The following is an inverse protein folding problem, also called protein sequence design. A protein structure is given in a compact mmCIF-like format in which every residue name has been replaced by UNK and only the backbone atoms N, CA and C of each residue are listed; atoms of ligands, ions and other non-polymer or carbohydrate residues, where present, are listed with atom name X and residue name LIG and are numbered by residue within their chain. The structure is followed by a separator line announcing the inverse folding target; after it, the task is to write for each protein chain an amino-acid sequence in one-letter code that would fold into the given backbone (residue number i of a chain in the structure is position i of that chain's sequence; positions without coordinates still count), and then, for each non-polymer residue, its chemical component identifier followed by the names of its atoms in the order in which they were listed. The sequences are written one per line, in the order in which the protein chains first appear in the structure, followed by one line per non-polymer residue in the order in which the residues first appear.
data_IF_563479524084
#
_entry.id   IF_563479524084
#
_cell.length_a   1.000
_cell.length_b   1.000
_cell.length_c   1.000
_cell.angle_alpha   90.00
_cell.angle_beta   90.00
_cell.angle_gamma   90.00
#
_symmetry.space_group_name_H-M   'P 1'
#
loop_
_entity.id
_entity.type
_entity.pdbx_description
1 polymer ?
#
# COMPACT_ATOMS: atom_id res chain seq x y z
N UNK A 1 40.89 -46.36 24.00
CA UNK A 1 41.30 -44.86 23.55
C UNK A 1 39.87 -44.97 22.25
N UNK A 2 39.04 -44.29 22.40
CA UNK A 2 37.91 -44.03 20.95
C UNK A 2 37.42 -42.49 21.56
N UNK A 3 37.99 -42.07 20.73
CA UNK A 3 37.97 -39.68 20.71
C UNK A 3 36.39 -40.08 20.29
N UNK A 4 35.39 -39.50 20.91
CA UNK A 4 33.87 -38.79 20.46
C UNK A 4 34.48 -37.55 19.52
N UNK A 5 33.88 -37.56 18.10
CA UNK A 5 33.49 -36.62 17.03
C UNK A 5 32.36 -35.98 17.68
N UNK A 6 32.37 -34.77 18.38
CA UNK A 6 31.39 -34.04 18.40
C UNK A 6 30.66 -33.14 17.34
N UNK A 7 29.66 -33.73 17.00
CA UNK A 7 29.74 -32.55 15.17
C UNK A 7 28.76 -31.39 15.61
N UNK A 8 29.89 -29.86 14.87
CA UNK A 8 29.04 -28.96 14.63
C UNK A 8 27.67 -28.88 13.63
N UNK A 9 27.07 -28.88 14.56
CA UNK A 9 25.24 -28.59 13.73
C UNK A 9 24.68 -27.37 14.35
N UNK A 10 25.19 -26.62 15.13
CA UNK A 10 24.57 -25.46 15.81
C UNK A 10 24.34 -23.80 15.19
N UNK A 11 24.94 -23.55 13.82
CA UNK A 11 24.98 -22.46 13.47
C UNK A 11 24.57 -21.96 12.57
N UNK A 12 23.34 -22.66 11.93
CA UNK A 12 22.64 -21.91 11.28
C UNK A 12 21.30 -21.79 10.74
N UNK A 13 20.60 -21.41 12.34
CA UNK A 13 19.28 -20.91 12.38
C UNK A 13 19.11 -19.58 13.22
N UNK A 14 20.28 -18.77 13.27
CA UNK A 14 19.74 -17.56 13.84
C UNK A 14 19.89 -16.39 12.47
N UNK A 15 19.98 -16.40 11.02
CA UNK A 15 20.18 -15.54 10.52
C UNK A 15 18.54 -14.80 9.62
N UNK A 16 17.51 -16.26 9.97
CA UNK A 16 16.22 -15.84 9.31
C UNK A 16 15.43 -15.36 10.11
N UNK A 17 15.50 -14.91 10.97
CA UNK A 17 14.80 -13.87 11.75
C UNK A 17 14.53 -12.40 11.89
N UNK A 18 16.50 -12.16 10.89
CA UNK A 18 16.33 -10.84 11.48
C UNK A 18 16.01 -9.97 10.59
N UNK A 19 15.76 -10.38 9.05
CA UNK A 19 15.18 -9.90 7.72
C UNK A 19 13.43 -9.36 8.02
N UNK A 20 12.36 -10.11 9.15
CA UNK A 20 11.05 -9.88 9.43
C UNK A 20 11.44 -8.72 10.21
N UNK A 21 11.66 -8.08 10.51
CA UNK A 21 11.65 -6.80 11.44
C UNK A 21 11.98 -5.63 10.89
N UNK A 22 11.77 -5.37 10.05
CA UNK A 22 12.10 -4.26 8.93
C UNK A 22 11.49 -3.46 7.48
N UNK A 23 10.05 -4.85 7.55
CA UNK A 23 9.11 -4.60 6.69
C UNK A 23 8.36 -3.70 6.87
N UNK A 24 8.40 -2.40 6.33
CA UNK A 24 6.99 -1.17 6.41
C UNK A 24 6.16 -1.16 7.46
N UNK A 25 5.29 -2.46 7.10
CA UNK A 25 3.71 -2.72 7.26
C UNK A 25 3.87 -2.85 8.90
N UNK A 26 4.82 -3.46 9.49
CA UNK A 26 4.95 -3.71 10.55
C UNK A 26 5.31 -2.73 11.53
N UNK A 27 6.26 -1.63 11.24
CA UNK A 27 7.07 -0.28 11.89
C UNK A 27 5.32 0.23 11.74
N UNK A 28 4.60 0.44 10.49
CA UNK A 28 3.56 1.20 10.67
C UNK A 28 2.39 0.59 11.70
N UNK A 29 2.38 -0.81 11.87
CA UNK A 29 1.06 -1.56 12.39
C UNK A 29 1.31 -1.42 14.05
N UNK A 30 2.83 -1.08 14.62
CA UNK A 30 3.20 -0.64 15.68
C UNK A 30 2.99 0.71 15.99
N UNK A 31 2.83 1.41 15.38
CA UNK A 31 3.05 3.24 15.37
C UNK A 31 1.36 3.34 15.30
N UNK A 32 0.32 2.75 14.66
CA UNK A 32 -1.24 3.19 14.66
C UNK A 32 -1.63 2.25 16.06
N UNK A 33 -1.29 0.82 16.48
CA UNK A 33 -1.56 0.36 17.59
C UNK A 33 -1.12 1.26 18.65
N UNK A 34 -0.19 1.49 18.86
CA UNK A 34 0.94 2.24 20.03
C UNK A 34 -0.03 3.76 20.32
N UNK A 35 -0.69 4.29 19.01
CA UNK A 35 -1.50 5.12 18.99
C UNK A 35 -3.03 5.79 18.78
N UNK A 36 -3.25 4.31 19.46
CA UNK A 36 -4.82 3.77 18.95
C UNK A 36 -6.16 4.64 17.49
N UNK A 37 -4.90 4.88 16.58
CA UNK A 37 -5.49 5.41 15.50
C UNK A 37 -5.14 4.34 14.08
N UNK A 38 -6.79 4.74 13.43
CA UNK A 38 -7.28 3.55 12.57
C UNK A 38 -6.41 3.90 10.72
N UNK A 39 -6.57 3.17 10.19
CA UNK A 39 -6.12 3.42 8.96
C UNK A 39 -7.07 2.27 8.29
N UNK A 40 -7.39 2.89 6.75
CA UNK A 40 -8.19 2.46 5.39
C UNK A 40 -7.25 2.26 4.12
N UNK A 41 -7.63 1.51 3.57
CA UNK A 41 -6.95 1.59 2.24
C UNK A 41 -8.17 1.27 1.13
N UNK A 42 -7.73 2.31 -0.34
CA UNK A 42 -8.46 2.30 -1.92
C UNK A 42 -7.33 1.79 -2.50
N UNK A 43 -7.45 0.65 -3.27
CA UNK A 43 -6.60 0.50 -3.98
C UNK A 43 -6.67 0.24 -5.62
N UNK A 44 -6.26 0.54 -6.52
CA UNK A 44 -6.41 -0.02 -7.61
C UNK A 44 -5.71 -1.15 -8.16
N UNK A 45 -4.62 -0.58 -9.16
CA UNK A 45 -3.51 -1.15 -9.69
C UNK A 45 -2.90 -2.28 -8.36
N UNK A 46 -2.94 -2.12 -7.26
CA UNK A 46 -2.28 -3.13 -6.52
C UNK A 46 -2.97 -3.68 -6.36
N UNK A 47 -4.39 -3.94 -6.33
CA UNK A 47 -5.63 -5.12 -6.30
C UNK A 47 -5.71 -5.51 -5.25
N UNK A 48 -5.50 -5.14 -3.54
CA UNK A 48 -5.53 -5.86 -2.15
C UNK A 48 -4.34 -6.12 -1.77
N UNK A 49 -3.08 -5.81 -2.72
CA UNK A 49 -1.98 -6.29 -1.72
C UNK A 49 -1.32 -5.65 -0.65
N UNK A 50 -2.05 -4.13 -0.70
CA UNK A 50 -1.60 -3.29 1.00
C UNK A 50 -2.16 -3.85 1.78
N UNK A 51 -4.08 -3.84 1.77
CA UNK A 51 -4.70 -4.75 2.39
C UNK A 51 -4.32 -5.99 2.89
N UNK A 52 -3.72 -6.77 2.32
CA UNK A 52 -3.24 -7.94 2.34
C UNK A 52 -2.08 -8.20 3.51
N UNK A 53 -1.18 -6.90 3.23
CA UNK A 53 -0.09 -6.91 4.06
C UNK A 53 -0.36 -6.71 5.65
N UNK A 54 -1.27 -5.52 5.78
CA UNK A 54 -1.80 -5.16 6.95
C UNK A 54 -2.47 -6.31 7.97
N UNK A 55 -3.52 -7.18 6.98
CA UNK A 55 -4.25 -7.96 7.79
C UNK A 55 -3.61 -9.47 7.83
N UNK A 56 -2.47 -9.25 6.99
CA UNK A 56 -1.80 -10.49 7.77
C UNK A 56 -0.86 -10.27 9.06
N UNK A 57 -1.06 -9.18 9.66
CA UNK A 57 -0.47 -9.10 10.65
C UNK A 57 -1.43 -9.56 12.39
N UNK A 58 -0.72 -10.26 13.23
CA UNK A 58 -1.91 -10.55 14.16
C UNK A 58 -2.23 -9.18 14.89
N UNK A 59 -3.76 -9.06 15.22
CA UNK A 59 -3.94 -7.88 15.96
C UNK A 59 -4.25 -6.64 14.67
N UNK A 60 -4.45 -6.46 13.84
CA UNK A 60 -4.87 -5.52 12.46
C UNK A 60 -6.19 -5.27 12.83
N UNK A 61 -7.11 -6.08 13.38
CA UNK A 61 -8.42 -5.61 13.61
C UNK A 61 -8.30 -4.52 14.54
N UNK A 62 -7.32 -4.14 15.35
CA UNK A 62 -7.22 -2.79 16.64
C UNK A 62 -7.20 -1.14 15.69
N UNK A 63 -6.61 -1.27 14.02
CA UNK A 63 -6.15 -0.43 13.82
C UNK A 63 -6.93 -0.77 11.88
N UNK A 64 -6.67 -1.60 11.48
CA UNK A 64 -7.76 -1.36 10.20
C UNK A 64 -8.91 -1.61 9.99
N UNK A 65 -9.24 -0.43 9.56
CA UNK A 65 -11.07 -0.12 9.28
C UNK A 65 -11.11 -0.93 8.14
N UNK A 66 -10.47 -1.21 7.04
CA UNK A 66 -11.40 -1.66 5.89
C UNK A 66 -10.53 -1.31 4.73
N UNK A 67 -10.40 -2.38 3.26
CA UNK A 67 -9.64 -2.24 2.01
C UNK A 67 -10.39 -2.08 1.17
N UNK A 68 -10.82 -1.20 0.22
CA UNK A 68 -11.69 -0.55 -1.00
C UNK A 68 -10.89 -1.18 -2.26
N UNK A 69 -10.72 -2.43 -3.03
CA UNK A 69 -10.20 -2.41 -4.56
C UNK A 69 -11.51 -2.36 -5.54
N UNK A 70 -10.95 -0.48 -5.84
CA UNK A 70 -11.83 0.56 -6.58
C UNK A 70 -10.80 0.33 -7.97
N UNK A 71 -10.98 -0.75 -8.78
CA UNK A 71 -10.62 -1.24 -9.71
C UNK A 71 -11.30 -0.90 -10.98
N UNK A 72 -12.35 -0.57 -11.43
CA UNK A 72 -13.18 -0.14 -12.20
C UNK A 72 -13.54 1.90 -11.98
N UNK A 73 -13.78 2.03 -13.22
CA UNK A 73 -13.71 3.53 -13.07
C UNK A 73 -15.54 3.77 -11.82
N UNK A 74 -16.72 3.24 -12.36
CA UNK A 74 -17.61 3.11 -11.51
C UNK A 74 -17.49 2.34 -9.93
N UNK A 75 -16.36 1.56 -9.71
CA UNK A 75 -16.57 1.72 -8.52
C UNK A 75 -15.57 2.33 -7.81
N UNK A 76 -14.86 3.49 -8.42
CA UNK A 76 -14.25 4.96 -7.76
C UNK A 76 -15.31 5.95 -7.71
N UNK A 77 -16.55 5.73 -8.43
CA UNK A 77 -17.12 7.11 -8.06
C UNK A 77 -17.82 6.56 -7.10
N UNK A 78 -18.55 5.59 -7.20
CA UNK A 78 -19.78 4.74 -6.36
C UNK A 78 -19.40 4.74 -5.01
N UNK A 79 -18.36 4.28 -4.54
CA UNK A 79 -17.85 3.51 -3.34
C UNK A 79 -16.58 4.96 -3.07
N UNK A 80 -15.92 5.55 -3.86
CA UNK A 80 -14.91 6.16 -3.20
C UNK A 80 -15.59 7.83 -3.45
N UNK A 81 -16.28 7.71 -3.92
CA UNK A 81 -17.24 8.92 -4.68
C UNK A 81 -16.55 10.32 -5.34
N UNK A 82 -15.16 9.76 -6.11
CA UNK A 82 -14.52 10.41 -6.80
C UNK A 82 -15.54 11.22 -7.86
N UNK A 83 -15.51 11.87 -8.04
CA UNK A 83 -15.81 13.08 -9.28
C UNK A 83 -15.75 12.53 -10.76
N UNK A 84 -17.05 12.43 -11.42
CA UNK A 84 -16.80 12.35 -12.81
C UNK A 84 -15.75 13.26 -13.42
N UNK A 85 -16.21 14.46 -13.26
CA UNK A 85 -15.75 14.87 -14.09
C UNK A 85 -14.37 15.20 -13.69
N UNK A 86 -13.49 15.02 -12.33
CA UNK A 86 -12.39 14.76 -12.57
C UNK A 86 -11.55 13.42 -12.72
N UNK A 87 -12.70 12.21 -13.36
CA UNK A 87 -12.21 11.59 -13.75
C UNK A 87 -11.81 11.47 -15.65
N UNK A 88 -12.88 12.62 -15.87
CA UNK A 88 -13.14 12.91 -17.18
C UNK A 88 -11.92 13.89 -17.90
N UNK A 89 -11.53 15.12 -16.90
CA UNK A 89 -10.70 15.83 -16.63
C UNK A 89 -9.02 15.27 -16.90
N UNK A 90 -9.07 14.57 -15.67
CA UNK A 90 -7.40 13.82 -15.33
C UNK A 90 -7.23 12.43 -15.85
N UNK A 91 -7.92 11.57 -16.38
CA UNK A 91 -7.53 10.05 -16.10
C UNK A 91 -7.73 9.72 -14.98
N UNK A 92 -8.32 8.18 -15.28
CA UNK A 92 -8.08 7.20 -13.63
C UNK A 92 -6.84 7.05 -12.97
N UNK A 93 -5.64 7.43 -13.68
CA UNK A 93 -3.68 7.38 -13.54
C UNK A 93 -3.43 9.07 -13.54
N UNK A 94 -4.42 9.31 -12.25
CA UNK A 94 -3.23 10.58 -11.83
C UNK A 94 -3.57 11.23 -10.28
N UNK A 95 -2.78 12.69 -9.95
CA UNK A 95 -2.64 12.97 -9.14
C UNK A 95 -3.85 12.98 -8.19
N UNK A 96 -4.78 13.72 -9.01
CA UNK A 96 -6.45 14.18 -8.91
C UNK A 96 -6.99 13.18 -8.39
N UNK A 97 -6.85 12.08 -9.01
CA UNK A 97 -7.58 10.60 -8.92
C UNK A 97 -7.26 10.00 -7.67
N UNK A 98 -6.18 9.66 -7.36
CA UNK A 98 -5.62 9.21 -5.98
C UNK A 98 -5.63 9.88 -5.06
N UNK A 99 -5.46 10.88 -4.92
CA UNK A 99 -5.95 12.27 -3.75
C UNK A 99 -7.69 11.89 -3.51
N UNK A 100 -8.32 11.98 -4.28
CA UNK A 100 -9.66 11.87 -3.89
C UNK A 100 -10.03 10.12 -3.55
N UNK A 101 -9.51 8.91 -3.87
CA UNK A 101 -9.61 8.24 -3.78
C UNK A 101 -8.81 7.77 -2.26
N UNK A 102 -7.97 8.59 -1.75
CA UNK A 102 -7.17 8.44 0.11
C UNK A 102 -8.05 9.36 0.91
N UNK A 103 -8.45 10.40 0.01
CA UNK A 103 -9.66 11.37 0.92
C UNK A 103 -10.90 10.44 1.22
N UNK A 104 -11.48 9.80 0.01
CA UNK A 104 -12.82 9.42 -0.16
C UNK A 104 -13.10 7.64 0.58
N UNK A 105 -12.10 6.95 1.02
CA UNK A 105 -11.67 6.04 1.63
C UNK A 105 -12.22 6.29 3.26
N UNK A 106 -10.70 7.37 3.42
CA UNK A 106 -11.11 8.22 4.55
C UNK A 106 -12.22 8.08 4.93
N UNK A 107 -12.74 9.51 4.46
CA UNK A 107 -14.27 9.62 4.90
C UNK A 107 -15.03 8.55 5.14
N UNK A 108 -14.92 7.38 3.96
CA UNK A 108 -15.94 6.57 4.57
C UNK A 108 -16.14 5.38 5.63
N UNK A 109 -14.45 5.34 6.05
CA UNK A 109 -14.40 4.36 7.27
C UNK A 109 -14.37 4.99 8.45
N UNK A 110 -14.37 6.31 8.44
CA UNK A 110 -14.27 7.48 9.13
C UNK A 110 -12.70 7.30 10.10
N UNK A 111 -11.69 7.22 9.42
CA UNK A 111 -9.99 6.55 9.39
C UNK A 111 -9.42 7.64 10.07
N UNK A 112 -8.75 7.80 10.33
CA UNK A 112 -7.01 8.86 10.79
C UNK A 112 -6.34 8.97 9.89
N UNK A 113 -5.97 7.95 9.16
CA UNK A 113 -5.73 7.37 7.97
C UNK A 113 -6.34 6.75 6.88
N UNK A 114 -5.60 7.50 5.77
CA UNK A 114 -5.89 6.25 4.28
C UNK A 114 -4.70 6.39 3.14
N UNK A 115 -4.73 5.13 3.06
CA UNK A 115 -3.30 5.18 1.60
C UNK A 115 -4.24 4.69 0.42
N UNK A 116 -4.07 5.22 -0.98
CA UNK A 116 -4.59 4.78 -1.58
C UNK A 116 -3.82 4.63 -2.83
N UNK A 117 -4.50 4.00 -3.94
CA UNK A 117 -2.95 4.00 -5.10
C UNK A 117 -3.79 3.54 -6.04
N UNK A 118 -3.31 4.07 -7.75
CA UNK A 118 -3.69 4.19 -9.31
C UNK A 118 -2.62 4.08 -9.72
N UNK A 119 -2.40 3.23 -11.15
CA UNK A 119 -1.53 3.14 -11.86
C UNK A 119 -1.62 1.76 -12.91
N UNK A 120 -0.73 2.22 -14.10
CA UNK A 120 -0.62 1.28 -14.78
C UNK A 120 0.72 -0.30 -14.51
N UNK A 121 0.00 -1.12 -13.95
CA UNK A 121 0.87 -2.54 -13.20
C UNK A 121 1.76 -3.10 -15.10
N UNK A 122 0.78 -2.67 -16.10
CA UNK A 122 1.47 -3.27 -17.39
C UNK A 122 0.97 -4.78 -17.35
N UNK A 123 1.06 -5.41 -18.48
CA UNK A 123 2.49 -5.35 -19.08
C UNK A 123 1.75 -4.45 -20.56
N UNK A 124 0.50 -4.05 -20.17
CA UNK A 124 -0.16 -3.01 -21.46
C UNK A 124 -0.86 -1.83 -20.65
N UNK A 125 -1.22 -0.94 -21.66
CA UNK A 125 -2.01 0.12 -20.69
C UNK A 125 -1.00 1.35 -20.67
N UNK A 126 0.07 1.29 -20.63
CA UNK A 126 0.97 2.46 -20.65
C UNK A 126 0.75 3.66 -21.91
N UNK A 127 1.00 4.91 -21.87
CA UNK A 127 0.69 5.85 -22.40
C UNK A 127 2.03 7.12 -22.81
N UNK A 128 2.61 7.43 -23.53
CA UNK A 128 3.84 8.55 -23.37
C UNK A 128 4.00 9.08 -21.70
N UNK A 129 3.01 10.02 -21.17
CA UNK A 129 2.54 10.29 -20.13
C UNK A 129 3.01 9.66 -18.82
N UNK A 130 2.79 8.16 -19.08
CA UNK A 130 2.26 7.06 -17.60
C UNK A 130 2.10 5.98 -18.17
N UNK A 131 3.67 5.57 -18.71
CA UNK A 131 4.09 4.57 -19.06
C UNK A 131 3.92 3.29 -18.19
N UNK A 132 4.19 2.22 -18.63
CA UNK A 132 3.99 0.93 -17.72
C UNK A 132 5.14 1.05 -16.45
N UNK A 133 4.30 0.86 -15.51
CA UNK A 133 4.94 1.11 -14.52
C UNK A 133 4.85 2.41 -13.36
N UNK A 134 3.89 3.44 -14.33
CA UNK A 134 3.64 4.60 -13.50
C UNK A 134 2.68 4.40 -12.33
N UNK A 135 2.86 4.21 -11.61
CA UNK A 135 1.61 4.29 -10.04
C UNK A 135 1.60 5.90 -9.25
N UNK A 136 0.48 6.43 -8.89
CA UNK A 136 0.18 7.15 -8.43
C UNK A 136 0.10 6.63 -6.85
N UNK A 137 0.64 7.39 -5.95
CA UNK A 137 0.22 6.77 -4.60
C UNK A 137 -0.01 8.42 -3.56
N UNK A 138 -0.76 7.59 -2.98
CA UNK A 138 -1.11 9.15 -1.56
C UNK A 138 -1.55 8.83 -0.13
N UNK A 139 -1.57 9.34 0.39
CA UNK A 139 -1.52 8.98 2.32
C UNK A 139 -2.59 10.30 2.35
N UNK A 140 -3.55 10.25 3.18
CA UNK A 140 -4.55 11.00 3.39
C UNK A 140 -4.55 11.24 5.25
N UNK A 141 -4.10 12.60 5.91
CA UNK A 141 -4.52 12.49 7.17
C UNK A 141 -4.97 13.25 7.72
N UNK A 142 -5.60 13.68 8.97
CA UNK A 142 -6.32 14.21 9.27
C UNK A 142 -6.31 16.18 8.80
N UNK A 143 -5.13 16.52 8.89
CA UNK A 143 -4.37 17.38 8.61
C UNK A 143 -3.90 17.95 7.00
N UNK A 144 -3.62 16.53 5.84
CA UNK A 144 -3.53 16.93 4.19
C UNK A 144 -3.65 15.55 3.95
N UNK A 145 -3.00 15.61 2.84
CA UNK A 145 -3.18 14.73 1.69
C UNK A 145 -1.88 14.79 1.02
N UNK A 146 -0.95 13.74 1.15
CA UNK A 146 0.40 13.86 0.23
C UNK A 146 0.25 12.92 -0.90
N UNK A 147 0.94 13.42 -2.08
CA UNK A 147 0.50 12.26 -3.00
C UNK A 147 2.05 12.06 -3.56
N UNK A 148 2.12 10.89 -4.11
CA UNK A 148 3.95 10.67 -5.39
C UNK A 148 3.42 10.18 -6.06
N UNK A 149 4.01 10.30 -7.17
CA UNK A 149 4.55 9.62 -8.72
C UNK A 149 5.73 8.71 -8.40
N UNK A 150 5.39 7.20 -9.09
CA UNK A 150 6.28 6.36 -8.42
C UNK A 150 6.87 5.45 -9.76
N UNK A 151 7.93 5.23 -10.38
CA UNK A 151 7.87 5.07 -11.83
C UNK A 151 9.08 3.31 -11.30
N UNK A 152 7.86 2.10 -11.26
CA UNK A 152 8.12 1.01 -11.00
C UNK A 152 8.82 0.08 -12.01
N UNK A 153 9.86 -0.36 -12.50
CA UNK A 153 10.50 -1.18 -13.33
C UNK A 153 10.14 -2.25 -13.38
N UNK A 154 9.97 -3.50 -14.28
CA UNK A 154 9.68 -4.74 -14.09
C UNK A 154 8.09 -5.66 -14.73
N UNK A 155 8.34 -6.48 -14.19
CA UNK A 155 6.75 -7.26 -14.32
C UNK A 155 6.03 -6.68 -13.57
N UNK A 156 4.14 -7.15 -13.95
CA UNK A 156 3.35 -6.68 -13.06
C UNK A 156 3.29 -6.78 -12.04
N UNK A 157 4.02 -7.80 -11.83
CA UNK A 157 3.69 -8.50 -9.96
C UNK A 157 4.83 -7.55 -9.07
N UNK A 158 6.41 -7.21 -9.87
CA UNK A 158 7.39 -6.63 -9.27
C UNK A 158 6.40 -5.06 -9.57
N UNK A 159 5.76 -4.92 -10.39
CA UNK A 159 5.40 -3.42 -9.97
C UNK A 159 4.22 -3.09 -9.23
N UNK A 160 3.46 -4.18 -9.11
CA UNK A 160 2.35 -3.93 -7.93
C UNK A 160 3.09 -4.05 -6.35
N UNK A 161 4.18 -5.05 -6.61
CA UNK A 161 4.99 -5.02 -5.03
C UNK A 161 5.63 -3.88 -4.96
N UNK A 162 6.24 -3.04 -5.71
CA UNK A 162 6.80 -1.86 -5.38
C UNK A 162 6.08 -0.92 -4.93
N UNK A 163 4.81 -0.75 -5.93
CA UNK A 163 3.96 -0.05 -5.82
C UNK A 163 3.35 0.08 -3.32
N UNK A 164 2.89 -1.13 -3.49
CA UNK A 164 2.37 -1.68 -2.23
C UNK A 164 3.23 -0.94 -1.54
N UNK A 165 4.95 -1.02 -1.55
CA UNK A 165 5.85 -1.34 -0.65
C UNK A 165 6.22 0.39 -0.58
N UNK A 166 5.89 1.11 -1.92
CA UNK A 166 6.39 2.35 -1.55
C UNK A 166 4.71 3.91 -0.89
N UNK A 167 3.96 3.16 -1.15
CA UNK A 167 2.54 3.27 -0.38
C UNK A 167 2.82 2.89 0.70
N UNK A 168 2.93 2.24 1.12
CA UNK A 168 3.51 1.97 2.75
C UNK A 168 4.22 2.49 3.42
N UNK A 169 5.36 2.56 2.56
CA UNK A 169 6.59 3.98 2.92
C UNK A 169 6.16 5.38 3.61
N UNK A 170 5.54 5.70 2.51
CA UNK A 170 4.66 6.94 2.21
C UNK A 170 3.88 7.20 3.13
N UNK A 171 3.03 5.93 3.94
CA UNK A 171 2.35 6.19 4.89
C UNK A 171 3.05 6.10 6.32
N UNK A 172 4.07 5.60 6.61
CA UNK A 172 4.95 5.63 7.66
C UNK A 172 5.92 6.72 7.64
N UNK A 173 6.18 7.67 7.00
CA UNK A 173 6.92 9.52 6.74
C UNK A 173 5.61 10.21 6.95
N UNK A 174 4.51 9.99 6.73
CA UNK A 174 3.02 10.76 7.49
C UNK A 174 2.48 10.41 8.98
N UNK A 175 3.31 9.48 9.42
CA UNK A 175 2.81 8.97 10.97
C UNK A 175 3.87 9.88 11.89
#
# INVERSE_FOLDING_TARGET
MNKILLSTATAFILSLTACSSHAPEKRVHRILTDRIQTLAVAESCTGGTIAARFTALPGASAYFKCGVVAYSLDTKQEILQISCDTIARYGAVSEQVVRQMAEGVRRASNSHYAVATTGIAGPTGGTPEYPVGSVWIAVSTPLRTTTRLIRAGGSRNAVIRKAGTAAIELLEEEL
#
